data_IF_253304426291
#
_entry.id   IF_253304426291
#
_cell.length_a   1.000
_cell.length_b   1.000
_cell.length_c   1.000
_cell.angle_alpha   90.00
_cell.angle_beta   90.00
_cell.angle_gamma   90.00
#
_symmetry.space_group_name_H-M   'P 1'
#
loop_
_entity.id
_entity.type
_entity.pdbx_description
1 polymer ?
#
# COMPACT_ATOMS: atom_id res chain seq x y z
N UNK A 1 -3.03 7.66 20.94
CA UNK A 1 -2.25 7.36 20.34
C UNK A 1 -2.83 6.11 19.52
N UNK A 2 -3.49 5.85 18.67
CA UNK A 2 -4.03 4.69 17.85
C UNK A 2 -2.68 3.86 17.79
N UNK A 3 -2.59 2.86 17.94
CA UNK A 3 -1.57 1.67 17.57
C UNK A 3 -1.20 1.49 16.20
N UNK A 4 -0.67 1.69 14.83
CA UNK A 4 -0.35 0.96 14.01
C UNK A 4 0.71 0.67 13.73
N UNK A 5 -0.14 -0.87 13.62
CA UNK A 5 0.49 -2.01 12.73
C UNK A 5 0.73 -2.50 11.15
N UNK A 6 1.45 -3.18 11.12
CA UNK A 6 1.91 -2.98 9.81
C UNK A 6 0.49 -3.11 8.47
N UNK A 7 -0.27 -4.10 8.79
CA UNK A 7 -1.76 -3.83 7.79
C UNK A 7 -2.39 -2.58 7.59
N UNK A 8 -2.57 -1.99 8.88
CA UNK A 8 -3.12 -0.41 9.01
C UNK A 8 -2.47 0.29 8.46
N UNK A 9 -0.71 0.48 8.52
CA UNK A 9 -0.06 1.42 7.75
C UNK A 9 -0.37 1.05 5.96
N UNK A 10 -0.83 -0.38 5.73
CA UNK A 10 -0.55 -0.03 4.39
C UNK A 10 -1.75 0.06 3.91
N UNK A 11 -2.99 -0.64 4.48
CA UNK A 11 -4.46 0.26 4.34
C UNK A 11 -4.83 1.52 4.27
N UNK A 12 -4.09 2.40 5.48
CA UNK A 12 -3.91 3.65 5.21
C UNK A 12 -3.89 4.49 4.01
N UNK A 13 -1.94 3.65 3.54
CA UNK A 13 -1.58 4.09 2.42
C UNK A 13 -2.35 3.47 0.73
N UNK A 14 -3.46 2.70 0.91
CA UNK A 14 -3.95 2.27 0.07
C UNK A 14 -5.21 3.35 -0.17
N UNK A 15 -5.97 3.79 1.00
CA UNK A 15 -7.13 4.59 0.78
C UNK A 15 -6.65 6.16 0.76
N UNK A 16 -5.42 6.35 1.35
CA UNK A 16 -4.99 7.91 0.89
C UNK A 16 -4.22 7.97 -0.45
N UNK A 17 -4.14 6.54 -1.35
CA UNK A 17 -3.63 6.75 -2.47
C UNK A 17 -2.11 6.79 -2.70
N UNK A 18 -1.38 6.99 -1.51
CA UNK A 18 -0.21 7.13 -1.71
C UNK A 18 0.17 5.92 -2.45
N UNK A 19 -0.38 4.58 -2.22
CA UNK A 19 0.07 3.29 -2.94
C UNK A 19 0.09 3.19 -4.87
N UNK A 20 -1.33 4.10 -5.37
CA UNK A 20 -1.40 4.57 -6.17
C UNK A 20 -0.60 5.48 -7.00
N UNK A 21 0.02 6.27 -6.58
CA UNK A 21 0.57 7.41 -6.45
C UNK A 21 1.93 6.53 -6.77
N UNK A 22 2.64 5.87 -6.02
CA UNK A 22 4.26 5.05 -5.94
C UNK A 22 4.05 4.20 -7.12
N UNK A 23 3.13 3.50 -7.26
CA UNK A 23 2.94 2.77 -8.48
C UNK A 23 3.09 3.12 -9.91
N UNK A 24 1.65 4.41 -10.21
CA UNK A 24 1.61 5.34 -10.96
C UNK A 24 0.18 4.50 -11.57
N UNK A 25 -0.36 3.48 -11.25
CA UNK A 25 -1.82 2.90 -11.67
C UNK A 25 -2.76 3.23 -10.96
N UNK A 26 -3.80 3.61 -12.06
CA UNK A 26 -5.29 3.89 -11.29
C UNK A 26 -5.89 3.18 -10.74
N UNK A 27 -6.05 1.72 -11.00
CA UNK A 27 -6.73 0.81 -10.83
C UNK A 27 -5.93 -0.13 -9.79
N UNK A 28 -5.98 -0.36 -8.48
CA UNK A 28 -5.28 -1.52 -7.99
C UNK A 28 -5.89 -2.14 -6.59
N UNK A 29 -6.25 -3.30 -6.33
CA UNK A 29 -6.81 -4.23 -5.52
C UNK A 29 -6.29 -4.80 -4.53
N UNK A 30 -6.70 -4.77 -3.30
CA UNK A 30 -5.79 -5.92 -2.18
C UNK A 30 -6.70 -7.28 -2.11
N UNK A 31 -5.70 -8.36 -3.12
CA UNK A 31 -5.67 -9.20 -3.45
C UNK A 31 -5.61 -10.82 -2.90
N UNK A 32 -3.94 -10.41 -2.01
CA UNK A 32 -2.95 -11.06 -1.41
C UNK A 32 -3.14 -10.62 0.00
N UNK A 33 -3.06 -11.30 0.79
CA UNK A 33 -2.63 -11.00 2.11
C UNK A 33 -2.51 -11.84 3.41
N UNK A 34 -1.51 -12.44 4.01
CA UNK A 34 -1.42 -13.73 4.85
C UNK A 34 -0.34 -13.88 5.02
N UNK A 35 -0.66 -15.57 5.28
CA UNK A 35 0.23 -16.94 5.24
C UNK A 35 0.13 -17.62 4.28
N UNK A 36 0.96 -18.40 3.70
CA UNK A 36 0.68 -19.30 2.37
C UNK A 36 1.81 -20.26 2.41
N UNK A 37 2.42 -21.55 1.38
CA UNK A 37 3.24 -22.40 1.51
C UNK A 37 3.69 -21.92 0.34
N UNK A 38 5.22 -22.01 -0.13
CA UNK A 38 5.74 -22.29 -1.24
C UNK A 38 5.55 -23.30 -2.47
N UNK A 39 5.49 -22.70 -3.35
CA UNK A 39 5.57 -23.76 -4.22
C UNK A 39 6.97 -24.34 -4.31
N UNK A 40 7.44 -25.39 -5.09
CA UNK A 40 9.14 -25.70 -5.77
C UNK A 40 9.75 -24.52 -6.47
N UNK A 41 10.70 -23.77 -5.54
CA UNK A 41 11.27 -23.32 -6.67
C UNK A 41 13.37 -23.29 -6.16
N UNK A 42 14.25 -22.73 -6.83
CA UNK A 42 15.55 -22.65 -6.39
C UNK A 42 16.18 -21.22 -6.14
N UNK A 43 16.53 -20.62 -4.92
CA UNK A 43 17.82 -19.72 -5.00
C UNK A 43 18.96 -19.65 -4.92
N UNK A 44 19.44 -19.08 -5.13
CA UNK A 44 21.18 -19.35 -5.39
C UNK A 44 22.04 -18.51 -4.01
N UNK A 45 22.47 -18.89 -3.82
CA UNK A 45 23.19 -18.39 -2.08
C UNK A 45 24.35 -18.54 -2.65
N UNK A 46 24.92 -17.36 -2.37
CA UNK A 46 26.84 -17.41 -3.66
C UNK A 46 27.46 -17.97 -2.66
N UNK A 47 27.32 -18.67 -1.72
CA UNK A 47 28.40 -19.11 -0.73
C UNK A 47 28.28 -20.66 -1.16
N UNK A 48 27.31 -20.96 -1.75
CA UNK A 48 26.86 -22.40 -2.04
C UNK A 48 27.11 -22.72 -3.35
N UNK A 49 27.62 -23.52 -3.63
CA UNK A 49 27.91 -24.28 -5.20
C UNK A 49 26.95 -25.21 -5.61
N UNK A 50 25.73 -24.77 -5.50
CA UNK A 50 24.46 -25.65 -5.51
C UNK A 50 23.25 -24.64 -5.26
N UNK A 51 22.54 -24.20 -6.37
CA UNK A 51 20.76 -23.54 -5.93
C UNK A 51 20.28 -24.58 -4.78
N UNK A 52 19.84 -23.63 -3.65
CA UNK A 52 18.90 -24.37 -2.69
C UNK A 52 17.57 -24.33 -3.26
N UNK A 53 17.26 -25.66 -3.03
CA UNK A 53 15.85 -26.27 -3.51
C UNK A 53 14.62 -25.43 -2.39
N UNK A 54 13.95 -24.53 -2.70
CA UNK A 54 12.49 -24.58 -1.65
C UNK A 54 11.62 -24.89 -2.10
N UNK A 55 10.68 -25.51 -0.79
CA UNK A 55 9.64 -26.03 -1.18
C UNK A 55 8.90 -26.29 0.38
N UNK A 56 7.29 -26.30 -0.28
CA UNK A 56 6.60 -26.05 1.38
C UNK A 56 7.21 -25.46 2.53
N UNK A 57 8.12 -24.42 2.09
CA UNK A 57 8.08 -23.32 3.17
C UNK A 57 7.07 -22.63 3.55
N UNK A 58 6.88 -21.95 4.77
CA UNK A 58 5.92 -20.98 5.30
C UNK A 58 6.34 -19.69 5.15
N UNK A 59 5.75 -18.77 4.02
CA UNK A 59 5.83 -17.46 3.60
C UNK A 59 4.44 -16.45 4.15
N UNK A 60 5.11 -15.21 4.41
CA UNK A 60 3.62 -14.01 5.17
C UNK A 60 3.76 -12.94 3.86
N UNK A 61 3.06 -12.61 3.71
CA UNK A 61 2.55 -11.77 2.08
C UNK A 61 1.86 -10.68 3.21
N UNK A 62 2.32 -9.24 3.65
CA UNK A 62 1.51 -8.28 4.43
C UNK A 62 0.82 -7.34 3.72
N UNK A 63 0.58 -7.44 2.30
CA UNK A 63 0.01 -6.89 1.36
C UNK A 63 0.56 -7.47 -0.38
N UNK A 64 -0.63 -8.09 -0.82
CA UNK A 64 -0.14 -8.25 -1.94
C UNK A 64 -1.17 -7.33 -3.22
N UNK A 65 -0.98 -6.57 -3.90
CA UNK A 65 -2.12 -5.27 -4.82
C UNK A 65 -1.82 -5.45 -5.87
N UNK A 66 -3.24 -6.18 -6.45
CA UNK A 66 -3.22 -6.50 -8.49
C UNK A 66 -3.79 -5.74 -8.92
N UNK A 67 -3.17 -5.47 -10.43
CA UNK A 67 -3.89 -4.67 -11.08
C UNK A 67 -4.37 -5.63 -12.04
N UNK A 68 -4.87 -5.13 -13.60
CA UNK A 68 -4.66 -5.99 -15.15
C UNK A 68 -3.69 -6.41 -15.37
N UNK A 69 -2.33 -5.78 -15.32
CA UNK A 69 -0.65 -6.40 -15.74
C UNK A 69 -0.23 -6.64 -14.88
N UNK A 70 -0.18 -6.18 -13.56
CA UNK A 70 1.17 -6.41 -12.19
C UNK A 70 0.17 -7.04 -10.67
N UNK A 71 1.25 -7.83 -10.34
CA UNK A 71 1.00 -8.11 -8.87
C UNK A 71 2.09 -7.13 -8.02
N UNK A 72 1.86 -6.27 -7.23
CA UNK A 72 2.66 -5.74 -6.22
C UNK A 72 3.03 -6.34 -4.76
N UNK A 73 3.91 -7.32 -4.67
CA UNK A 73 4.22 -7.97 -3.48
C UNK A 73 4.61 -6.99 -1.98
N UNK A 74 4.02 -6.89 -1.21
CA UNK A 74 4.55 -6.06 -0.29
C UNK A 74 5.36 -6.59 0.92
N UNK A 75 6.34 -6.08 1.07
CA UNK A 75 6.96 -6.58 2.89
C UNK A 75 7.06 -5.31 3.96
N UNK A 76 6.25 -5.39 4.74
CA UNK A 76 5.98 -4.12 5.73
C UNK A 76 6.87 -4.05 6.97
N UNK A 77 7.38 -2.75 7.31
CA UNK A 77 7.79 -2.65 9.05
C UNK A 77 7.61 -1.45 9.00
N UNK A 78 7.04 -1.05 10.52
CA UNK A 78 6.70 0.15 11.14
C UNK A 78 7.68 -0.05 12.32
N UNK A 79 7.89 1.32 13.20
CA UNK A 79 9.17 1.63 14.14
C UNK A 79 10.41 2.04 13.92
N UNK A 80 11.09 1.45 14.71
CA UNK A 80 12.56 1.95 14.22
C UNK A 80 12.99 0.51 13.91
N UNK A 81 13.32 0.39 12.77
CA UNK A 81 14.25 -0.61 12.26
C UNK A 81 15.62 -0.41 11.79
N UNK A 82 16.25 -1.02 11.91
CA UNK A 82 17.63 -0.75 11.04
C UNK A 82 18.26 -2.02 9.85
N UNK A 83 17.78 -2.68 9.84
CA UNK A 83 17.18 -3.58 8.69
C UNK A 83 16.04 -4.27 8.77
N UNK A 84 15.64 -5.56 7.51
CA UNK A 84 15.20 -6.45 6.88
C UNK A 84 15.50 -7.35 6.08
N UNK A 85 15.08 -8.37 6.67
CA UNK A 85 15.51 -9.72 6.39
C UNK A 85 14.71 -10.28 4.48
N UNK A 86 15.74 -9.84 3.64
CA UNK A 86 15.67 -9.47 2.10
C UNK A 86 14.27 -11.09 1.72
N UNK A 87 14.81 -11.97 2.44
CA UNK A 87 13.90 -13.49 2.22
C UNK A 87 12.47 -12.96 2.16
N UNK A 88 12.38 -12.24 2.95
CA UNK A 88 10.77 -11.94 3.34
C UNK A 88 9.89 -11.46 2.26
N UNK A 89 10.90 -10.43 1.37
CA UNK A 89 10.48 -9.87 0.17
C UNK A 89 10.59 -11.09 -1.34
N UNK A 90 12.07 -11.94 -1.44
CA UNK A 90 12.26 -12.50 -2.22
C UNK A 90 11.29 -14.12 -2.40
N UNK A 91 10.84 -14.68 -1.32
CA UNK A 91 10.24 -15.33 -1.69
C UNK A 91 8.52 -15.20 -2.00
N UNK A 92 8.36 -14.44 -1.12
CA UNK A 92 6.97 -14.15 -1.95
C UNK A 92 7.00 -13.92 -3.62
N UNK A 93 7.96 -13.25 -3.59
CA UNK A 93 8.15 -12.61 -5.39
C UNK A 93 8.53 -13.84 -5.97
N UNK A 94 9.08 -15.13 -5.82
CA UNK A 94 9.44 -15.94 -6.68
C UNK A 94 8.63 -16.98 -6.48
N UNK A 95 7.86 -17.12 -5.61
CA UNK A 95 6.63 -17.81 -5.17
C UNK A 95 5.16 -17.19 -6.46
N UNK A 96 4.95 -16.09 -6.20
CA UNK A 96 4.16 -15.28 -7.27
C UNK A 96 4.53 -14.98 -8.52
N UNK A 97 5.58 -14.98 -8.81
CA UNK A 97 6.47 -15.15 -10.27
C UNK A 97 6.02 -16.80 -11.06
N UNK A 98 6.12 -17.49 -10.18
CA UNK A 98 5.81 -18.75 -10.86
C UNK A 98 3.98 -18.92 -10.50
N UNK A 99 3.60 -18.71 -10.50
CA UNK A 99 2.49 -18.89 -10.10
C UNK A 99 1.14 -17.58 -11.16
N UNK A 100 1.80 -16.74 -11.63
CA UNK A 100 1.35 -16.09 -12.56
C UNK A 100 1.80 -15.46 -13.87
N UNK A 101 1.19 -14.81 -14.75
CA UNK A 101 1.90 -14.52 -16.38
C UNK A 101 1.76 -12.73 -16.29
N UNK A 102 1.56 -12.55 -14.82
CA UNK A 102 1.31 -10.89 -14.57
C UNK A 102 2.56 -10.39 -14.07
N UNK A 103 3.53 -9.38 -14.73
CA UNK A 103 4.63 -8.21 -13.65
C UNK A 103 4.20 -8.75 -12.37
N UNK A 104 5.24 -9.47 -11.56
CA UNK A 104 5.60 -9.48 -10.30
C UNK A 104 6.46 -8.14 -9.71
N UNK A 105 5.85 -7.08 -8.94
CA UNK A 105 6.58 -6.55 -8.66
C UNK A 105 6.93 -6.01 -6.79
N UNK A 106 8.03 -6.67 -6.38
CA UNK A 106 8.48 -6.46 -5.11
C UNK A 106 8.98 -5.36 -4.56
N UNK A 107 7.78 -5.10 -3.48
CA UNK A 107 7.73 -3.64 -3.07
C UNK A 107 8.22 -3.49 -0.99
N UNK A 108 9.33 -3.03 -0.61
CA UNK A 108 9.40 -2.43 0.36
C UNK A 108 8.99 -1.54 1.05
N UNK A 109 7.81 -1.66 1.89
CA UNK A 109 7.64 -0.81 2.75
C UNK A 109 7.52 -0.42 3.85
N UNK A 110 7.93 0.83 4.54
CA UNK A 110 8.43 1.14 5.83
C UNK A 110 7.91 2.43 6.29
N UNK A 111 6.81 2.25 8.00
CA UNK A 111 6.28 3.89 7.75
C UNK A 111 6.79 3.76 8.96
N UNK A 112 7.63 5.29 9.41
CA UNK A 112 7.72 5.56 11.10
C UNK A 112 7.82 7.15 11.31
N UNK A 113 7.66 7.62 12.26
CA UNK A 113 7.74 9.13 12.14
C UNK A 113 6.35 10.04 11.06
N UNK A 114 5.30 9.37 11.07
CA UNK A 114 4.30 9.95 10.29
C UNK A 114 4.31 10.18 8.57
N UNK A 115 5.74 9.26 8.70
CA UNK A 115 6.17 9.20 6.74
C UNK A 115 5.97 7.51 6.59
N UNK A 116 5.58 7.76 4.81
CA UNK A 116 5.51 5.99 4.69
C UNK A 116 6.61 6.31 3.45
N UNK A 117 7.80 5.45 3.65
CA UNK A 117 8.36 5.01 2.44
C UNK A 117 8.57 3.61 1.63
N UNK A 118 8.71 4.11 0.42
CA UNK A 118 8.67 3.02 -0.28
C UNK A 118 9.78 2.33 -1.52
N UNK A 119 9.80 1.23 -1.53
CA UNK A 119 10.93 0.95 -2.09
C UNK A 119 10.90 -0.34 -3.07
N UNK A 120 11.10 0.05 -4.37
CA UNK A 120 10.56 -1.05 -5.18
C UNK A 120 12.22 -1.82 -5.54
N UNK A 121 12.13 -2.76 -5.40
CA UNK A 121 13.49 -3.90 -5.92
C UNK A 121 13.12 -4.43 -7.09
N UNK A 122 14.34 -4.78 -8.33
CA UNK A 122 14.72 -5.62 -8.61
C UNK A 122 15.16 -6.84 -8.21
N UNK A 123 14.47 -7.79 -8.09
CA UNK A 123 15.33 -9.18 -7.46
C UNK A 123 15.27 -10.46 -8.59
N UNK A 124 16.74 -10.76 -8.51
CA UNK A 124 16.97 -12.00 -9.18
C UNK A 124 16.69 -13.34 -8.42
N UNK A 125 16.91 -14.66 -8.61
CA UNK A 125 16.44 -16.07 -7.67
C UNK A 125 17.97 -15.89 -6.93
N UNK A 126 18.63 -14.80 -6.51
CA UNK A 126 19.79 -14.98 -5.73
C UNK A 126 19.76 -13.97 -4.40
N UNK A 127 19.73 -14.16 -3.31
CA UNK A 127 19.97 -13.52 -1.89
C UNK A 127 20.31 -12.13 -2.21
N UNK A 128 22.09 -11.77 -2.93
CA UNK A 128 22.82 -10.62 -3.17
C UNK A 128 22.08 -10.27 -4.53
N UNK A 129 21.62 -10.62 -5.39
CA UNK A 129 20.66 -9.68 -6.89
C UNK A 129 19.61 -8.84 -6.62
N UNK A 130 19.81 -7.86 -5.63
CA UNK A 130 18.78 -6.92 -5.17
C UNK A 130 18.70 -5.65 -5.19
N UNK A 131 18.50 -4.79 -5.83
CA UNK A 131 19.07 -3.52 -6.47
C UNK A 131 17.39 -2.33 -5.98
N UNK A 132 17.59 -1.41 -5.89
CA UNK A 132 16.68 -0.70 -5.55
C UNK A 132 16.34 0.21 -6.47
N UNK A 133 15.25 -0.11 -8.00
CA UNK A 133 14.75 0.65 -9.17
C UNK A 133 13.86 1.91 -9.05
N UNK A 134 13.57 1.71 -7.66
CA UNK A 134 12.38 2.74 -7.23
C UNK A 134 12.13 3.67 -5.99
N UNK A 135 12.28 4.27 -5.28
CA UNK A 135 11.48 5.02 -4.08
C UNK A 135 11.07 6.20 -4.25
N UNK A 136 10.25 6.23 -2.78
CA UNK A 136 9.56 7.30 -2.55
C UNK A 136 9.59 7.82 -0.81
N UNK A 137 8.94 8.83 -0.43
CA UNK A 137 8.73 9.17 0.75
C UNK A 137 7.35 10.43 0.66
N UNK A 138 6.59 9.60 1.46
CA UNK A 138 5.40 10.65 1.55
C UNK A 138 5.21 11.02 3.17
N UNK A 139 4.66 11.94 3.28
CA UNK A 139 3.72 12.39 4.48
C UNK A 139 2.20 12.57 4.24
N UNK A 140 1.18 12.17 4.96
CA UNK A 140 -0.09 12.86 4.80
C UNK A 140 0.08 14.58 4.92
N UNK A 141 -0.90 15.22 4.57
CA UNK A 141 -0.84 16.50 5.37
C UNK A 141 -1.80 16.51 5.92
N UNK A 142 -1.85 17.16 7.02
CA UNK A 142 -2.46 17.83 7.88
C UNK A 142 -4.00 17.87 7.67
N UNK A 143 -5.08 17.39 8.28
CA UNK A 143 -6.55 17.60 7.64
C UNK A 143 -6.68 18.94 7.66
N UNK A 144 -7.07 19.59 6.82
CA UNK A 144 -7.72 21.20 7.30
C UNK A 144 -8.81 21.25 7.95
N UNK A 145 -8.50 22.31 8.89
CA UNK A 145 -9.53 22.42 9.82
C UNK A 145 -10.86 22.84 8.80
N UNK A 146 -11.92 22.19 7.92
CA UNK A 146 -12.98 23.34 7.51
C UNK A 146 -13.85 23.54 8.63
N UNK A 147 -14.83 24.49 8.47
CA UNK A 147 -15.90 25.16 9.30
C UNK A 147 -16.43 24.81 8.51
N UNK A 148 -17.71 24.10 9.52
CA UNK A 148 -18.88 22.85 9.23
C UNK A 148 -19.95 23.55 8.11
N UNK A 149 -19.78 25.34 8.51
CA UNK A 149 -21.13 26.01 7.97
C UNK A 149 -20.52 26.50 6.76
N UNK A 150 -19.33 26.05 6.56
CA UNK A 150 -18.70 26.95 5.09
C UNK A 150 -18.36 25.58 4.26
N UNK A 151 -18.86 24.34 4.69
CA UNK A 151 -18.69 23.48 3.69
C UNK A 151 -20.08 23.12 3.16
N UNK A 152 -20.75 23.55 4.09
CA UNK A 152 -22.19 23.21 4.11
C UNK A 152 -23.14 24.01 2.83
N UNK A 153 -22.41 25.60 2.94
CA UNK A 153 -22.88 26.40 2.19
C UNK A 153 -22.52 26.54 0.74
N UNK A 154 -20.97 25.70 0.64
CA UNK A 154 -20.20 25.48 -0.73
C UNK A 154 -21.01 24.38 -1.00
N UNK A 155 -20.89 23.00 -0.46
CA UNK A 155 -21.86 22.31 -0.96
C UNK A 155 -23.64 22.48 -1.49
N UNK A 156 -23.83 23.59 -1.12
CA UNK A 156 -25.03 23.36 -0.97
C UNK A 156 -24.86 24.83 -2.61
N UNK A 157 -24.61 25.32 -2.59
CA UNK A 157 -24.25 26.08 -3.83
C UNK A 157 -23.55 25.20 -5.09
N UNK A 158 -23.05 24.25 -4.59
CA UNK A 158 -22.56 23.45 -5.57
C UNK A 158 -23.65 22.86 -6.15
N UNK A 159 -24.59 22.44 -5.45
CA UNK A 159 -25.41 21.02 -5.53
C UNK A 159 -26.74 21.88 -6.36
N UNK A 160 -27.05 23.51 -6.13
CA UNK A 160 -27.29 24.12 -6.47
C UNK A 160 -27.79 24.69 -7.95
N UNK A 161 -26.46 24.89 -8.58
CA UNK A 161 -26.23 25.33 -9.91
C UNK A 161 -26.16 23.66 -10.49
N UNK A 162 -26.03 22.60 -10.41
CA UNK A 162 -25.56 21.34 -11.12
C UNK A 162 -27.15 20.48 -10.92
N UNK A 163 -28.03 20.95 -9.88
CA UNK A 163 -29.22 19.92 -10.06
C UNK A 163 -30.67 20.51 -10.16
N UNK A 164 -30.68 22.20 -10.48
CA UNK A 164 -32.03 22.52 -10.20
C UNK A 164 -33.19 22.35 -8.98
N UNK A 165 -32.48 21.92 -7.61
CA UNK A 165 -32.97 21.22 -6.47
C UNK A 165 -33.48 22.65 -5.76
N UNK A 166 -34.53 23.28 -5.25
CA UNK A 166 -34.64 24.00 -4.80
C UNK A 166 -33.99 23.74 -3.08
N UNK A 167 -33.36 24.29 -2.62
CA UNK A 167 -32.27 23.91 -1.37
C UNK A 167 -33.32 24.72 -0.60
N UNK A 168 -32.94 24.31 0.96
CA UNK A 168 -33.65 25.02 2.18
C UNK A 168 -32.98 26.56 2.05
N UNK A 169 -33.31 27.09 2.60
CA UNK A 169 -32.71 28.67 2.73
C UNK A 169 -31.85 28.86 4.05
N UNK A 170 -31.32 29.60 3.53
CA UNK A 170 -29.87 29.23 4.53
C UNK A 170 -29.86 30.18 6.12
N UNK A 171 -31.12 29.90 6.80
CA UNK A 171 -32.21 30.22 8.10
C UNK A 171 -32.55 29.06 8.57
N UNK A 172 -32.79 28.28 7.78
CA UNK A 172 -33.46 26.44 7.80
C UNK A 172 -32.19 25.72 8.45
N UNK A 173 -30.84 25.86 7.85
CA UNK A 173 -29.56 25.17 7.98
C UNK A 173 -29.16 25.58 8.99
N UNK A 174 -29.21 26.85 9.55
CA UNK A 174 -28.48 27.54 11.24
C UNK A 174 -29.32 27.01 12.49
N UNK A 175 -30.78 26.59 12.04
CA UNK A 175 -31.60 26.12 13.07
C UNK A 175 -31.37 24.62 13.06
N UNK A 176 -30.49 23.86 11.93
CA UNK A 176 -30.26 22.31 12.06
C UNK A 176 -28.24 22.31 12.75
N UNK A 177 -27.74 23.31 12.30
CA UNK A 177 -26.73 23.36 13.57
C UNK A 177 -26.49 23.78 14.46
N UNK A 178 -27.50 24.62 14.91
CA UNK A 178 -27.69 24.99 16.32
C UNK A 178 -28.62 23.97 17.32
N UNK A 179 -28.91 23.27 17.14
CA UNK A 179 -29.64 21.66 17.65
C UNK A 179 -28.44 20.42 17.49
N UNK A 180 -27.38 20.70 16.87
CA UNK A 180 -26.24 19.54 17.39
C UNK A 180 -25.46 19.73 18.40
#
# INVERSE_FOLDING_TARGET
LEYINEAKALDIALMTSLIKNFTGEQEIWLTIRGRQYTSNFQVLIPIMTKPLEISSVQIEIDAGYETQNAIYIFEAKIGRREDFNIRQLLFPYLEWKNRTEKTVVPIFFYYTNDRYYFFQFSLGNSLDASNIVKQACYKLADPEVFNLRQIISQGILDSSLSLGIPFPQANDLNKVIDTV
#
